data_IF_776733906981
#
_entry.id   IF_776733906981
#
_cell.length_a   1.000
_cell.length_b   1.000
_cell.length_c   1.000
_cell.angle_alpha   90.00
_cell.angle_beta   90.00
_cell.angle_gamma   90.00
#
_symmetry.space_group_name_H-M   'P 1'
#
loop_
_entity.id
_entity.type
_entity.pdbx_description
1 polymer ?
#
# COMPACT_ATOMS: atom_id res chain seq x y z
N UNK A 1 -40.59 99.30 -19.48
CA UNK A 1 -41.20 98.46 -19.50
C UNK A 1 -40.18 97.06 -20.04
N UNK A 2 -40.91 95.73 -19.01
CA UNK A 2 -40.21 94.16 -19.49
C UNK A 2 -38.51 94.32 -18.49
N UNK A 3 -38.57 93.91 -17.17
CA UNK A 3 -38.59 92.56 -16.95
C UNK A 3 -37.47 91.59 -17.19
N UNK A 4 -36.69 90.37 -16.27
CA UNK A 4 -36.45 88.88 -16.47
C UNK A 4 -34.78 89.08 -16.26
N UNK A 5 -33.85 88.65 -15.66
CA UNK A 5 -33.57 88.19 -14.08
C UNK A 5 -32.65 86.89 -15.08
N UNK A 6 -32.06 86.26 -13.46
CA UNK A 6 -30.45 86.03 -14.08
C UNK A 6 -30.14 84.33 -13.80
N UNK A 7 -28.74 84.02 -14.08
CA UNK A 7 -28.02 82.92 -13.60
C UNK A 7 -27.03 83.17 -12.92
N UNK A 8 -26.85 83.06 -11.11
CA UNK A 8 -26.64 81.58 -10.40
C UNK A 8 -25.17 81.25 -10.74
N UNK A 9 -23.86 82.12 -10.20
CA UNK A 9 -23.34 81.44 -9.04
C UNK A 9 -22.84 80.42 -9.03
N UNK A 10 -21.63 80.07 -8.89
CA UNK A 10 -21.08 79.15 -7.69
C UNK A 10 -19.67 79.14 -7.60
N UNK A 11 -18.93 79.77 -6.31
CA UNK A 11 -17.12 79.60 -5.67
C UNK A 11 -17.19 78.08 -5.55
N UNK A 12 -15.99 77.70 -5.50
CA UNK A 12 -15.19 76.70 -4.58
C UNK A 12 -13.80 75.73 -5.08
N UNK A 13 -13.30 76.50 -3.91
CA UNK A 13 -11.83 75.52 -3.31
C UNK A 13 -10.95 74.83 -5.09
N UNK A 14 -9.60 75.25 -4.72
CA UNK A 14 -8.34 75.08 -3.83
C UNK A 14 -7.92 73.73 -3.29
N UNK A 15 -6.41 73.59 -3.72
CA UNK A 15 -5.75 72.16 -3.38
C UNK A 15 -6.25 70.74 -3.98
N UNK A 16 -5.11 71.06 -4.81
CA UNK A 16 -4.09 70.12 -5.49
C UNK A 16 -3.06 69.36 -4.50
N UNK A 17 -3.02 68.77 -3.71
CA UNK A 17 -2.05 68.18 -2.65
C UNK A 17 -1.34 67.21 -3.40
N UNK A 18 -0.18 67.00 -3.11
CA UNK A 18 0.86 65.94 -3.94
C UNK A 18 0.26 64.42 -3.85
N UNK A 19 0.48 63.54 -5.01
CA UNK A 19 0.02 62.13 -5.18
C UNK A 19 1.08 61.92 -4.77
N UNK A 20 0.96 61.14 -2.90
CA UNK A 20 2.20 59.78 -2.77
C UNK A 20 1.77 59.16 -3.47
N UNK A 21 2.89 58.60 -4.67
CA UNK A 21 2.63 57.39 -5.34
C UNK A 21 3.37 56.37 -4.07
N UNK A 22 2.29 55.33 -3.59
CA UNK A 22 2.43 54.22 -2.53
C UNK A 22 2.86 53.46 -3.86
N UNK A 23 3.90 53.02 -3.48
CA UNK A 23 4.83 51.97 -4.04
C UNK A 23 3.76 50.91 -3.19
N UNK A 24 2.85 50.13 -4.03
CA UNK A 24 2.10 48.77 -4.05
C UNK A 24 3.69 47.70 -4.13
N UNK A 25 4.38 47.34 -3.39
CA UNK A 25 5.90 46.24 -3.03
C UNK A 25 4.50 45.09 -3.23
N UNK A 26 4.60 44.35 -4.56
CA UNK A 26 4.16 43.27 -5.04
C UNK A 26 4.63 42.20 -4.70
N UNK A 27 4.94 42.35 -3.13
CA UNK A 27 5.71 41.13 -2.28
C UNK A 27 5.27 39.60 -3.26
N UNK A 28 6.09 39.35 -3.91
CA UNK A 28 5.70 37.80 -4.17
C UNK A 28 6.41 37.17 -3.03
N UNK A 29 5.35 36.67 -2.59
CA UNK A 29 5.05 35.48 -1.39
C UNK A 29 6.17 34.51 -2.25
N UNK A 30 7.13 34.27 -1.57
CA UNK A 30 8.18 33.24 -1.72
C UNK A 30 7.34 32.02 -1.40
N UNK A 31 7.31 30.84 -1.55
CA UNK A 31 6.58 29.68 -2.16
C UNK A 31 6.93 29.42 -0.35
N UNK A 32 5.48 29.71 -0.25
CA UNK A 32 5.21 29.53 1.46
C UNK A 32 5.39 27.81 2.11
N UNK A 33 5.72 28.03 3.47
CA UNK A 33 6.59 26.85 4.09
C UNK A 33 5.48 25.58 4.10
N UNK A 34 6.08 24.76 3.48
CA UNK A 34 5.34 23.18 2.92
C UNK A 34 6.08 21.98 3.80
N UNK A 35 5.64 21.06 4.79
CA UNK A 35 6.22 20.28 5.69
C UNK A 35 5.09 18.71 5.59
N UNK A 36 6.46 17.70 5.54
CA UNK A 36 5.68 16.22 5.73
C UNK A 36 6.49 15.92 6.69
N UNK A 37 5.72 15.33 7.31
CA UNK A 37 6.16 14.14 7.88
C UNK A 37 5.78 12.65 7.00
N UNK A 38 6.95 11.55 7.37
CA UNK A 38 6.50 10.43 6.56
C UNK A 38 6.85 9.41 7.00
N UNK A 39 6.50 8.60 7.27
CA UNK A 39 6.62 7.32 8.21
C UNK A 39 6.24 5.88 7.48
N UNK A 40 7.51 4.80 7.19
CA UNK A 40 7.16 3.66 7.09
C UNK A 40 7.64 2.51 7.41
N UNK A 41 7.03 1.47 8.47
CA UNK A 41 6.99 0.60 9.64
C UNK A 41 6.39 -0.66 8.54
N UNK A 42 7.70 -1.64 8.49
CA UNK A 42 8.23 -2.71 7.63
C UNK A 42 8.14 -3.70 9.04
N UNK A 43 9.39 -3.36 9.67
CA UNK A 43 9.99 -4.58 10.44
C UNK A 43 8.99 -5.00 11.53
N UNK A 44 7.91 -5.40 11.40
CA UNK A 44 6.82 -5.89 12.66
C UNK A 44 7.40 -7.45 12.67
N UNK A 45 7.14 -8.46 14.08
CA UNK A 45 7.24 -9.29 13.84
C UNK A 45 6.91 -10.35 12.83
N UNK A 46 5.43 -10.01 12.13
CA UNK A 46 5.35 -10.14 10.43
C UNK A 46 5.61 -9.29 9.72
N UNK A 47 6.85 -9.28 9.12
CA UNK A 47 7.73 -8.30 8.18
C UNK A 47 6.35 -7.64 6.84
N UNK A 48 6.13 -6.66 6.94
CA UNK A 48 5.82 -5.62 5.62
C UNK A 48 6.61 -5.96 4.81
N UNK A 49 6.65 -6.00 3.29
CA UNK A 49 7.50 -5.53 2.22
C UNK A 49 8.01 -4.09 1.50
N UNK A 50 7.19 -3.44 1.66
CA UNK A 50 6.99 -1.95 1.06
C UNK A 50 6.77 -1.06 1.54
N UNK A 51 6.21 -0.69 3.23
CA UNK A 51 6.27 0.40 3.71
C UNK A 51 7.44 1.27 3.93
N UNK A 52 8.93 0.87 3.87
CA UNK A 52 9.68 1.68 3.93
C UNK A 52 10.00 1.82 2.73
N UNK A 53 9.92 1.28 1.61
CA UNK A 53 10.27 1.50 0.28
C UNK A 53 9.28 2.44 -0.04
N UNK A 54 7.97 2.70 0.19
CA UNK A 54 6.66 3.50 0.08
C UNK A 54 7.09 4.91 0.49
N UNK A 55 7.19 5.02 1.58
CA UNK A 55 7.72 6.41 2.77
C UNK A 55 9.02 6.77 2.50
N UNK A 56 10.59 5.82 1.68
CA UNK A 56 11.01 6.26 0.43
C UNK A 56 11.03 7.84 -0.14
N UNK A 57 10.23 6.59 -1.34
CA UNK A 57 9.78 7.15 -2.86
C UNK A 57 8.64 8.82 -2.27
N UNK A 58 7.85 7.99 -1.29
CA UNK A 58 7.15 9.51 -1.33
C UNK A 58 7.78 10.50 -0.70
N UNK A 59 8.81 10.66 -0.01
CA UNK A 59 9.53 11.39 0.71
C UNK A 59 10.67 12.11 -0.62
N UNK A 60 10.71 11.47 -1.25
CA UNK A 60 11.49 12.12 -2.26
C UNK A 60 10.76 12.58 -3.38
N UNK A 61 9.49 12.15 -3.72
CA UNK A 61 8.13 13.24 -4.49
C UNK A 61 8.04 14.33 -4.02
N UNK A 62 7.85 13.88 -2.10
CA UNK A 62 7.33 15.27 -1.70
C UNK A 62 8.30 16.31 -1.58
N UNK A 63 9.67 16.12 -1.23
CA UNK A 63 10.99 17.24 -1.50
C UNK A 63 10.77 17.75 -2.94
N UNK A 64 10.41 16.63 -4.21
CA UNK A 64 10.89 17.73 -5.33
C UNK A 64 9.70 18.44 -5.72
N UNK A 65 8.54 18.33 -4.59
CA UNK A 65 7.44 19.16 -5.06
C UNK A 65 7.67 20.82 -3.69
N UNK A 66 8.63 20.53 -3.44
CA UNK A 66 9.72 21.69 -2.10
C UNK A 66 8.66 21.58 -0.73
N UNK A 67 8.49 20.24 -0.69
CA UNK A 67 8.37 20.08 0.77
C UNK A 67 9.34 19.86 1.87
N UNK A 68 9.57 20.51 2.88
CA UNK A 68 10.78 19.74 4.12
C UNK A 68 10.54 18.62 4.25
N UNK A 69 10.84 17.32 4.22
CA UNK A 69 10.48 16.27 4.85
C UNK A 69 11.10 15.72 5.65
N UNK A 70 10.48 15.42 7.42
CA UNK A 70 10.80 14.33 8.09
C UNK A 70 10.45 12.86 7.95
N UNK A 71 11.57 12.42 7.56
CA UNK A 71 10.97 10.86 7.06
C UNK A 71 11.60 9.98 8.81
N UNK A 72 10.72 8.98 8.76
CA UNK A 72 10.97 8.09 10.02
C UNK A 72 10.49 7.17 9.12
N UNK A 73 11.43 5.39 9.59
CA UNK A 73 11.15 4.39 9.21
C UNK A 73 11.48 3.66 10.40
N UNK A 74 10.26 2.55 10.86
CA UNK A 74 10.50 1.50 11.38
C UNK A 74 10.69 1.65 12.87
N UNK A 75 9.85 2.85 13.03
CA UNK A 75 9.38 3.93 14.68
C UNK A 75 8.20 2.80 15.71
N UNK A 76 8.48 3.11 16.67
CA UNK A 76 7.65 2.30 18.05
C UNK A 76 6.84 3.29 18.35
N UNK A 77 5.78 3.09 19.27
CA UNK A 77 4.67 4.06 19.34
C UNK A 77 5.29 5.48 20.31
N UNK A 78 6.44 4.97 21.02
CA UNK A 78 6.99 6.42 21.79
C UNK A 78 7.99 7.10 21.10
N UNK A 79 8.51 6.58 20.14
CA UNK A 79 8.95 7.54 18.90
C UNK A 79 8.15 7.96 17.66
N UNK A 80 6.88 7.41 17.51
CA UNK A 80 6.03 7.85 16.49
C UNK A 80 5.78 9.08 17.07
N UNK A 81 5.55 9.19 18.79
CA UNK A 81 4.39 10.57 19.17
C UNK A 81 5.61 11.44 19.38
N UNK A 82 6.56 11.27 19.54
CA UNK A 82 7.74 11.90 19.65
C UNK A 82 8.04 12.88 18.16
N UNK A 83 7.71 11.98 17.22
CA UNK A 83 8.12 12.42 15.85
C UNK A 83 6.33 13.17 15.30
N UNK A 84 5.23 13.13 15.88
CA UNK A 84 4.35 13.79 15.74
C UNK A 84 4.52 15.05 16.42
N UNK A 85 5.14 15.08 17.72
CA UNK A 85 5.07 16.45 18.09
C UNK A 85 6.12 17.29 17.67
N UNK A 86 7.13 16.90 17.21
CA UNK A 86 7.96 17.69 16.61
C UNK A 86 7.81 17.95 15.62
N UNK A 87 6.75 16.74 14.46
CA UNK A 87 6.32 18.12 13.47
C UNK A 87 5.04 18.63 13.33
N UNK A 88 4.19 18.54 14.45
CA UNK A 88 3.36 19.62 14.49
C UNK A 88 4.02 20.93 15.26
N UNK A 89 5.41 20.77 15.92
CA UNK A 89 5.83 22.41 16.40
C UNK A 89 6.45 22.87 15.16
N UNK A 90 7.04 22.01 13.91
CA UNK A 90 7.44 22.22 12.69
C UNK A 90 6.11 22.95 11.61
N UNK A 91 5.36 22.55 11.69
CA UNK A 91 4.56 22.28 11.07
C UNK A 91 3.26 24.23 11.06
N UNK A 92 3.69 24.53 12.77
CA UNK A 92 2.55 25.32 12.83
C UNK A 92 2.90 27.00 11.64
N UNK A 93 2.05 27.06 11.01
CA UNK A 93 1.40 28.09 9.96
C UNK A 93 1.79 27.87 8.70
N UNK A 94 2.27 26.62 8.67
CA UNK A 94 2.60 26.19 7.49
C UNK A 94 1.90 26.47 6.34
N UNK A 95 1.87 26.81 4.73
CA UNK A 95 1.00 26.78 3.98
C UNK A 95 0.47 25.28 3.60
N UNK A 96 0.90 24.05 3.58
CA UNK A 96 0.70 22.94 4.02
C UNK A 96 1.54 22.14 4.78
N UNK A 97 1.09 20.89 5.97
CA UNK A 97 1.29 20.05 6.60
C UNK A 97 0.80 18.64 5.99
N UNK A 98 1.67 18.07 5.94
CA UNK A 98 1.27 16.48 5.32
C UNK A 98 2.08 15.48 6.24
N UNK A 99 0.60 14.49 6.36
CA UNK A 99 1.52 13.30 6.89
C UNK A 99 1.36 12.23 6.00
N UNK A 100 2.37 11.61 5.94
CA UNK A 100 2.24 9.76 4.92
C UNK A 100 2.62 8.56 5.81
N UNK A 101 1.59 8.03 6.16
CA UNK A 101 2.28 6.82 7.21
C UNK A 101 1.89 5.14 6.20
N UNK A 102 2.87 4.63 5.80
CA UNK A 102 2.43 3.61 5.19
C UNK A 102 3.08 2.30 6.67
N UNK A 103 2.33 1.18 6.67
CA UNK A 103 2.19 0.14 7.67
C UNK A 103 1.16 -0.58 8.07
N UNK A 104 1.33 -1.58 9.02
CA UNK A 104 -0.09 -1.89 9.96
C UNK A 104 -0.97 -0.64 10.44
N UNK A 105 -2.59 -0.87 10.18
CA UNK A 105 -3.40 -0.11 10.71
C UNK A 105 -4.27 -1.27 11.04
N UNK A 106 -4.88 -0.85 11.96
CA UNK A 106 -6.24 -1.90 12.91
C UNK A 106 -7.05 -0.51 12.84
N UNK A 107 -8.56 -1.37 13.06
CA UNK A 107 -10.37 -0.69 13.29
C UNK A 107 -10.41 -1.38 14.67
N UNK A 108 -11.12 -0.79 15.99
CA UNK A 108 -11.18 -1.06 17.11
C UNK A 108 -12.47 -0.36 17.07
N UNK A 109 -13.59 -0.89 16.69
CA UNK A 109 -14.97 -0.19 17.00
C UNK A 109 -15.21 0.69 15.76
N UNK A 110 -15.17 1.94 16.21
CA UNK A 110 -15.36 3.21 15.15
C UNK A 110 -14.17 3.57 14.82
N UNK A 111 -12.98 3.61 15.86
CA UNK A 111 -11.72 3.78 15.77
C UNK A 111 -11.00 3.08 14.89
N UNK A 112 -10.26 4.53 13.74
CA UNK A 112 -8.85 4.17 13.21
C UNK A 112 -7.67 4.09 13.86
N UNK A 113 -6.67 3.24 14.36
CA UNK A 113 -5.62 3.61 14.56
C UNK A 113 -4.08 2.45 13.50
N UNK A 114 -3.34 3.43 13.57
CA UNK A 114 -1.72 3.56 12.93
C UNK A 114 -0.93 2.14 14.12
N UNK A 115 -0.54 1.48 13.45
CA UNK A 115 0.02 -0.12 14.50
C UNK A 115 1.52 0.15 14.55
N UNK A 116 2.22 1.24 15.20
CA UNK A 116 3.70 1.23 15.64
C UNK A 116 4.65 -0.35 15.61
N UNK A 117 5.60 0.08 16.10
CA UNK A 117 6.49 -1.16 16.15
C UNK A 117 6.49 -1.68 17.61
N UNK A 118 6.64 -2.83 17.86
CA UNK A 118 5.84 -3.23 18.90
C UNK A 118 4.68 -3.66 19.49
N UNK A 119 3.73 -2.98 18.83
CA UNK A 119 2.28 -3.76 18.82
C UNK A 119 2.02 -5.00 19.00
N UNK A 120 1.45 -5.59 19.96
CA UNK A 120 1.32 -7.29 19.83
C UNK A 120 0.02 -7.24 18.66
N UNK A 121 0.50 -8.04 17.76
CA UNK A 121 -0.70 -8.36 16.68
C UNK A 121 -1.09 -9.92 16.98
N UNK A 122 -0.89 -10.39 17.70
CA UNK A 122 -1.33 -11.97 18.50
C UNK A 122 -2.26 -11.41 19.12
N UNK A 123 -2.53 -10.57 20.27
CA UNK A 123 -3.19 -10.35 20.99
C UNK A 123 -4.24 -8.83 20.81
N UNK A 124 -5.43 -8.99 19.80
CA UNK A 124 -5.64 -7.97 18.73
C UNK A 124 -6.97 -8.25 19.32
N UNK A 125 -7.59 -7.60 20.72
CA UNK A 125 -8.63 -7.10 21.50
C UNK A 125 -8.99 -6.13 21.37
N UNK A 126 -9.92 -4.48 21.11
CA UNK A 126 -10.39 -3.97 20.92
C UNK A 126 -9.20 -2.92 22.08
N UNK A 127 -9.22 -2.84 23.30
CA UNK A 127 -8.52 -2.12 24.11
C UNK A 127 -6.76 -2.17 23.78
N UNK A 128 -6.56 -3.60 23.49
CA UNK A 128 -5.24 -3.78 22.98
C UNK A 128 -5.13 -3.12 21.92
N UNK A 129 -5.71 -3.11 20.89
CA UNK A 129 -5.49 -2.15 19.72
C UNK A 129 -5.24 -0.69 19.78
N UNK A 130 -5.98 -0.14 20.85
CA UNK A 130 -6.15 1.32 21.79
C UNK A 130 -5.20 1.51 22.15
N UNK A 131 -4.72 0.53 23.65
CA UNK A 131 -3.33 1.04 23.97
C UNK A 131 -2.45 0.60 23.35
N UNK A 132 -2.17 0.19 22.29
CA UNK A 132 -0.67 0.12 21.71
C UNK A 132 -0.65 0.81 20.31
N UNK A 133 -1.66 1.02 19.44
CA UNK A 133 -1.95 2.23 18.84
C UNK A 133 -1.91 3.53 18.89
N UNK A 134 -1.76 3.58 17.27
CA UNK A 134 -2.24 6.09 17.58
C UNK A 134 -3.34 5.94 16.65
N UNK A 135 -4.44 6.76 17.58
CA UNK A 135 -5.34 7.10 16.98
C UNK A 135 -5.16 8.18 15.79
N UNK A 136 -5.94 7.79 14.67
CA UNK A 136 -6.34 8.49 13.29
C UNK A 136 -6.82 9.68 13.66
N UNK A 137 -7.43 10.06 14.31
CA UNK A 137 -8.01 10.85 14.70
C UNK A 137 -7.13 11.54 15.25
N UNK A 138 -6.33 11.59 16.14
CA UNK A 138 -5.69 12.56 17.03
C UNK A 138 -4.60 12.80 16.11
N UNK A 139 -3.86 11.66 15.02
CA UNK A 139 -2.82 12.51 14.01
C UNK A 139 -3.51 13.57 13.21
N UNK A 140 -4.59 13.40 12.93
CA UNK A 140 -5.68 14.34 11.77
C UNK A 140 -6.08 15.74 12.84
N UNK A 141 -5.75 15.72 14.50
CA UNK A 141 -6.13 16.40 15.60
C UNK A 141 -5.11 17.42 15.33
N UNK A 142 -4.14 16.81 15.45
CA UNK A 142 -2.20 16.84 15.79
C UNK A 142 -1.95 17.76 14.45
N UNK A 143 -2.77 17.46 13.24
CA UNK A 143 -2.27 18.27 12.06
C UNK A 143 -3.40 19.69 11.86
N UNK A 144 -4.37 19.52 12.18
CA UNK A 144 -5.34 20.47 12.59
C UNK A 144 -5.27 21.26 13.25
N UNK A 145 -4.25 21.44 14.54
CA UNK A 145 -3.96 22.28 15.67
C UNK A 145 -2.27 22.95 14.77
N UNK A 146 -2.05 22.80 13.69
CA UNK A 146 -0.61 23.25 13.08
C UNK A 146 -1.03 24.31 12.75
N UNK A 147 -2.33 25.12 12.10
CA UNK A 147 -3.24 25.96 11.22
C UNK A 147 -2.32 26.39 10.23
N UNK A 148 -2.41 24.74 9.92
CA UNK A 148 -1.53 25.14 8.39
C UNK A 148 -2.91 25.22 7.20
N UNK A 149 -2.56 26.03 6.39
CA UNK A 149 -4.38 26.68 5.44
C UNK A 149 -4.70 24.78 4.62
N UNK A 150 -3.46 23.99 4.65
CA UNK A 150 -3.68 22.77 3.79
C UNK A 150 -3.31 21.78 5.11
N UNK A 151 -4.18 20.63 5.37
CA UNK A 151 -3.84 19.40 6.47
C UNK A 151 -4.16 18.39 5.53
N UNK A 152 -2.95 17.60 5.01
CA UNK A 152 -3.10 16.13 4.61
C UNK A 152 -2.73 15.00 5.42
N UNK A 153 -3.83 14.00 5.82
CA UNK A 153 -3.07 12.83 6.30
C UNK A 153 -3.38 11.20 5.28
N UNK A 154 -2.25 10.93 5.04
CA UNK A 154 -2.50 9.63 3.80
C UNK A 154 -1.86 8.51 4.55
N UNK A 155 -2.66 7.31 4.26
CA UNK A 155 -2.51 5.98 5.32
C UNK A 155 -2.47 5.17 4.21
N UNK A 156 -1.48 4.17 4.13
CA UNK A 156 -1.31 3.33 3.22
C UNK A 156 -1.20 1.89 3.99
N UNK A 157 -2.18 1.46 4.73
CA UNK A 157 -2.56 0.61 5.74
C UNK A 157 -3.49 0.21 5.77
N UNK A 158 -4.08 -0.95 6.60
CA UNK A 158 -5.10 -2.24 6.39
C UNK A 158 -5.49 -1.57 7.38
N UNK A 159 -7.21 -1.72 7.09
CA UNK A 159 -8.25 -1.09 7.91
C UNK A 159 -8.99 -2.48 8.73
N UNK A 160 -8.29 -3.50 8.79
CA UNK A 160 -8.94 -4.35 9.32
C UNK A 160 -9.80 -4.88 10.90
N UNK A 161 -10.50 -5.17 10.75
CA UNK A 161 -11.54 -5.10 12.17
C UNK A 161 -10.47 -6.44 12.97
N UNK A 162 -10.32 -6.52 13.92
CA UNK A 162 -9.80 -7.67 14.64
C UNK A 162 -10.23 -7.80 15.50
N UNK A 163 -11.47 -7.44 16.29
CA UNK A 163 -12.52 -7.59 17.54
C UNK A 163 -13.52 -8.62 17.40
N UNK A 164 -13.61 -9.09 16.05
CA UNK A 164 -14.27 -10.39 16.11
C UNK A 164 -13.75 -11.42 15.83
N UNK A 165 -13.70 -12.07 17.04
CA UNK A 165 -13.95 -13.39 17.27
C UNK A 165 -15.09 -13.71 16.98
N UNK A 166 -15.46 -14.46 16.72
CA UNK A 166 -16.95 -15.12 16.03
C UNK A 166 -18.04 -14.23 16.27
N UNK A 167 -18.56 -13.84 15.08
CA UNK A 167 -20.07 -14.05 14.48
C UNK A 167 -21.00 -15.05 13.28
N UNK A 168 -21.80 -15.82 14.06
CA UNK A 168 -22.19 -16.45 13.31
C UNK A 168 -22.82 -15.71 12.13
N UNK A 169 -22.88 -16.38 10.80
CA UNK A 169 -23.99 -15.92 9.98
C UNK A 169 -25.00 -17.17 10.23
N UNK A 170 -26.14 -16.45 10.71
CA UNK A 170 -27.31 -18.02 10.71
C UNK A 170 -27.88 -17.72 9.30
N UNK A 171 -28.38 -18.95 8.13
CA UNK A 171 -28.85 -18.92 7.14
C UNK A 171 -29.97 -18.31 7.56
N UNK A 172 -31.14 -17.58 6.83
CA UNK A 172 -32.17 -17.66 6.59
C UNK A 172 -33.24 -16.28 7.94
N UNK A 173 -32.98 -15.05 7.07
CA UNK A 173 -33.56 -13.64 7.65
C UNK A 173 -33.12 -12.83 7.38
N UNK A 174 -34.02 -11.94 6.43
CA UNK A 174 -34.25 -10.48 5.77
C UNK A 174 -33.10 -8.95 6.36
N UNK A 175 -32.88 -8.06 5.81
CA UNK A 175 -32.69 -7.10 6.48
C UNK A 175 -33.03 -6.22 7.53
N UNK A 176 -31.84 -6.00 8.05
CA UNK A 176 -31.84 -4.76 9.42
C UNK A 176 -31.02 -4.76 10.22
N UNK A 177 -29.90 -3.92 10.32
CA UNK A 177 -29.96 -2.49 10.30
C UNK A 177 -27.95 -2.14 9.51
N UNK A 178 -28.22 -1.59 8.14
CA UNK A 178 -27.23 -0.40 8.14
C UNK A 178 -26.88 0.64 9.48
N UNK A 179 -25.89 -0.10 9.91
CA UNK A 179 -25.08 1.23 10.83
C UNK A 179 -24.01 1.24 9.98
N UNK A 180 -23.59 2.35 9.29
CA UNK A 180 -22.34 2.95 8.48
C UNK A 180 -21.32 2.89 8.97
N UNK A 181 -20.24 1.77 8.56
CA UNK A 181 -18.89 1.68 8.92
C UNK A 181 -18.52 3.09 8.55
N UNK A 182 -17.69 4.07 9.93
CA UNK A 182 -17.32 5.31 10.18
C UNK A 182 -16.30 5.34 9.60
N UNK A 183 -16.26 6.21 8.23
CA UNK A 183 -15.30 7.27 7.76
C UNK A 183 -14.91 8.09 8.62
N UNK A 184 -13.95 8.23 9.18
CA UNK A 184 -13.96 9.48 9.92
C UNK A 184 -14.03 10.59 9.42
N UNK A 185 -14.71 11.12 9.56
CA UNK A 185 -14.87 12.55 9.54
C UNK A 185 -13.77 13.11 9.55
N UNK A 186 -13.38 13.98 7.96
CA UNK A 186 -12.39 15.04 8.34
C UNK A 186 -12.49 16.39 8.67
N UNK A 187 -11.72 16.63 10.03
CA UNK A 187 -11.35 17.99 10.26
C UNK A 187 -11.65 18.90 9.41
N UNK A 188 -12.42 20.63 9.73
CA UNK A 188 -12.18 21.64 9.28
C UNK A 188 -10.69 21.64 8.31
N UNK A 189 -10.72 22.01 6.94
CA UNK A 189 -9.49 21.96 6.58
C UNK A 189 -8.41 20.98 6.65
N UNK A 190 -8.67 19.49 7.11
CA UNK A 190 -7.96 18.55 6.84
C UNK A 190 -8.37 17.93 5.22
N UNK A 191 -7.59 17.24 5.16
CA UNK A 191 -8.08 16.08 4.19
C UNK A 191 -7.80 14.63 4.70
N UNK A 192 -8.36 13.08 4.42
CA UNK A 192 -7.67 11.76 4.92
C UNK A 192 -7.96 10.96 3.83
N UNK A 193 -6.96 10.20 3.75
CA UNK A 193 -7.13 9.35 2.42
C UNK A 193 -6.34 8.26 3.23
N UNK A 194 -7.49 7.00 2.86
CA UNK A 194 -7.24 6.00 3.28
C UNK A 194 -6.47 5.05 1.76
N UNK A 195 -5.71 4.04 1.65
CA UNK A 195 -5.62 2.97 0.58
C UNK A 195 -6.66 2.22 0.58
N UNK A 196 -6.80 1.63 1.42
CA UNK A 196 -8.63 0.91 1.25
C UNK A 196 -10.01 1.23 2.04
N UNK A 197 -10.60 0.53 1.92
CA UNK A 197 -12.40 0.86 2.51
C UNK A 197 -12.53 0.36 3.93
N UNK A 198 -13.36 0.83 4.62
CA UNK A 198 -13.66 0.54 5.94
C UNK A 198 -13.52 -1.40 5.89
N UNK A 199 -13.16 -1.88 7.16
CA UNK A 199 -12.76 -3.26 7.17
C UNK A 199 -12.14 -3.67 5.91
N UNK A 200 -11.87 -3.35 5.15
CA UNK A 200 -10.97 -4.45 3.88
C UNK A 200 -9.22 -3.81 4.38
N UNK A 201 -8.63 -4.74 3.88
CA UNK A 201 -7.21 -4.86 3.35
C UNK A 201 -6.55 -4.06 2.60
N UNK A 202 -5.45 -3.52 2.82
CA UNK A 202 -4.62 -2.69 1.93
C UNK A 202 -3.47 -3.80 1.28
N UNK A 203 -3.41 -3.88 0.03
CA UNK A 203 -2.12 -4.97 -0.42
C UNK A 203 -0.75 -4.18 -0.49
N UNK A 204 0.22 -5.06 0.12
CA UNK A 204 1.61 -4.32 -0.19
C UNK A 204 2.03 -4.35 -1.36
N UNK A 205 1.70 -5.32 -1.99
CA UNK A 205 2.24 -5.51 -3.42
C UNK A 205 1.47 -5.67 -4.13
N UNK A 206 1.33 -5.50 -5.78
CA UNK A 206 0.21 -5.87 -6.81
C UNK A 206 1.11 -6.66 -7.99
N UNK A 207 2.28 -6.89 -8.31
CA UNK A 207 3.00 -7.68 -8.80
C UNK A 207 4.44 -7.68 -8.04
N UNK A 208 4.91 -8.98 -8.54
CA UNK A 208 6.53 -9.30 -7.90
C UNK A 208 6.93 -8.85 -8.41
N UNK A 209 7.07 -8.08 -9.03
CA UNK A 209 8.02 -6.46 -9.63
C UNK A 209 7.92 -5.18 -9.33
N UNK A 210 6.48 -5.44 -8.35
CA UNK A 210 6.44 -3.91 -7.85
C UNK A 210 7.05 -3.57 -6.71
N UNK A 211 7.87 -2.68 -6.44
CA UNK A 211 9.10 -2.03 -5.73
C UNK A 211 8.43 -1.02 -4.31
N UNK A 212 6.42 -0.94 -4.74
CA UNK A 212 5.73 -0.05 -4.18
C UNK A 212 4.22 -0.48 -3.77
N UNK A 213 3.64 -0.30 -2.61
CA UNK A 213 2.29 -0.86 -2.76
C UNK A 213 1.50 -0.22 -3.99
N UNK A 214 0.54 -0.72 -4.02
CA UNK A 214 -0.46 -0.47 -5.29
C UNK A 214 -0.99 1.15 -5.15
N UNK A 215 -1.34 1.61 -3.73
CA UNK A 215 -1.64 2.43 -3.18
C UNK A 215 -0.89 3.94 -3.57
N UNK A 216 1.04 3.55 -2.52
CA UNK A 216 1.85 4.31 -3.25
C UNK A 216 2.43 4.58 -4.64
N UNK A 217 2.31 3.65 -4.96
CA UNK A 217 2.63 3.27 -6.85
C UNK A 217 1.91 4.61 -7.37
N UNK A 218 0.28 4.40 -7.32
CA UNK A 218 -0.80 5.31 -8.21
C UNK A 218 -0.71 6.53 -7.82
N UNK A 219 -0.14 7.00 -6.29
CA UNK A 219 -0.26 8.12 -5.47
C UNK A 219 0.88 9.01 -6.21
N UNK A 220 2.11 8.26 -6.66
CA UNK A 220 3.65 8.74 -7.13
C UNK A 220 3.00 9.05 -8.63
N UNK A 221 2.32 8.27 -8.91
CA UNK A 221 1.94 8.57 -10.52
C UNK A 221 1.40 9.96 -10.51
N UNK A 222 0.13 9.87 -10.04
CA UNK A 222 -1.31 10.93 -9.87
C UNK A 222 -0.40 12.17 -9.18
N UNK A 223 0.74 12.41 -8.72
CA UNK A 223 1.24 14.12 -7.96
C UNK A 223 2.44 14.17 -9.05
N UNK A 224 2.48 13.03 -10.02
CA UNK A 224 3.45 13.96 -11.40
C UNK A 224 2.69 14.71 -11.72
N UNK A 225 1.55 15.00 -11.89
CA UNK A 225 0.85 15.62 -12.84
C UNK A 225 0.38 17.17 -12.24
N UNK A 226 1.01 18.34 -12.44
CA UNK A 226 0.94 19.80 -11.55
C UNK A 226 -0.65 20.39 -11.88
N UNK A 227 -1.32 20.65 -10.95
CA UNK A 227 -2.19 21.59 -11.13
C UNK A 227 -3.84 21.11 -10.86
N UNK A 228 -3.25 19.95 -10.36
CA UNK A 228 -4.13 18.96 -9.90
C UNK A 228 -4.85 18.81 -8.64
N UNK A 229 -6.52 19.81 -8.16
CA UNK A 229 -6.77 19.30 -6.65
C UNK A 229 -6.79 18.01 -6.34
N UNK A 230 -6.79 17.93 -5.20
CA UNK A 230 -6.57 16.53 -4.30
C UNK A 230 -7.70 15.81 -4.39
N UNK A 231 -9.16 16.58 -4.33
CA UNK A 231 -10.38 15.47 -5.60
C UNK A 231 -9.45 15.06 -6.73
N UNK A 232 -9.17 15.62 -7.29
CA UNK A 232 -8.74 14.74 -8.79
C UNK A 232 -7.28 13.95 -8.43
N UNK A 233 -6.61 14.05 -7.57
CA UNK A 233 -5.67 13.49 -7.22
C UNK A 233 -6.24 11.46 -7.23
N UNK A 234 -7.19 12.11 -5.88
CA UNK A 234 -7.40 10.85 -5.60
C UNK A 234 -8.43 10.22 -6.12
N UNK A 235 -9.06 10.69 -6.87
CA UNK A 235 -10.16 9.93 -7.88
C UNK A 235 -9.08 8.69 -8.73
N UNK A 236 -8.14 9.81 -9.36
CA UNK A 236 -7.12 9.22 -10.38
C UNK A 236 -6.38 8.15 -9.48
N UNK A 237 -6.34 7.88 -8.12
CA UNK A 237 -5.53 6.97 -7.73
C UNK A 237 -6.80 5.94 -7.49
N UNK A 238 -7.65 6.32 -6.78
CA UNK A 238 -8.65 5.33 -6.69
C UNK A 238 -8.83 4.31 -7.83
N UNK A 239 -8.91 4.88 -9.11
CA UNK A 239 -9.14 3.93 -10.69
C UNK A 239 -8.01 3.47 -10.76
N UNK A 240 -6.84 3.95 -10.26
CA UNK A 240 -5.59 3.30 -10.69
C UNK A 240 -5.05 2.16 -9.50
N UNK A 241 -6.15 1.97 -8.23
CA UNK A 241 -5.87 1.57 -7.43
C UNK A 241 -6.84 0.00 -7.87
N UNK A 242 -7.89 0.25 -8.03
CA UNK A 242 -8.63 -0.89 -8.82
C UNK A 242 -8.81 -1.22 -9.62
N UNK A 243 -7.66 -0.70 -10.76
CA UNK A 243 -7.19 -1.22 -12.07
C UNK A 243 -5.82 -2.06 -11.28
N UNK A 244 -4.84 -2.48 -10.74
CA UNK A 244 -3.74 -2.84 -10.27
C UNK A 244 -4.46 -3.79 -9.18
N UNK A 245 -5.55 -3.48 -8.74
CA UNK A 245 -5.86 -4.67 -7.98
C UNK A 245 -6.84 -5.69 -8.53
N UNK A 246 -7.56 -5.49 -9.15
CA UNK A 246 -8.52 -6.02 -9.84
C UNK A 246 -9.90 -5.61 -8.91
N UNK A 247 -10.30 -4.87 -8.48
CA UNK A 247 -11.33 -3.81 -7.85
C UNK A 247 -11.13 -4.67 -5.93
N UNK A 248 -9.97 -4.95 -5.35
CA UNK A 248 -10.24 -6.04 -4.58
C UNK A 248 -10.27 -4.67 -3.54
N UNK A 249 -8.61 -3.36 -4.12
CA UNK A 249 -8.28 -2.35 -2.94
C UNK A 249 -9.10 -1.16 -3.45
N UNK A 250 -10.27 -0.45 -2.58
CA UNK A 250 -10.58 0.96 -3.20
C UNK A 250 -10.41 1.87 -1.97
N UNK A 251 -10.05 2.48 -2.75
CA UNK A 251 -8.97 3.72 -1.66
C UNK A 251 -10.63 4.86 -1.23
N UNK A 252 -11.04 5.23 -0.29
CA UNK A 252 -11.56 6.38 0.44
C UNK A 252 -10.72 7.64 0.40
N UNK A 253 -11.46 8.60 0.89
CA UNK A 253 -11.14 9.94 1.14
C UNK A 253 -12.12 10.71 1.81
N UNK A 254 -11.79 11.65 2.71
CA UNK A 254 -12.56 12.49 3.72
C UNK A 254 -12.00 13.11 3.53
N UNK A 255 -12.98 14.49 2.90
CA UNK A 255 -12.54 16.26 2.68
C UNK A 255 -13.47 16.98 3.71
N UNK A 256 -12.56 17.56 4.92
CA UNK A 256 -12.79 18.41 5.69
C UNK A 256 -13.43 20.04 4.48
N UNK A 257 -13.96 20.66 5.30
CA UNK A 257 -14.41 21.76 4.64
C UNK A 257 -13.71 22.71 4.17
N UNK A 258 -13.57 23.24 2.79
CA UNK A 258 -12.71 23.85 2.10
C UNK A 258 -11.65 23.24 1.43
N UNK A 259 -10.89 21.97 2.08
CA UNK A 259 -10.08 20.74 1.81
C UNK A 259 -10.05 20.24 0.28
N UNK A 260 -10.86 20.22 -0.47
CA UNK A 260 -11.32 19.96 -1.67
C UNK A 260 -10.21 20.30 -2.75
N UNK A 261 -9.79 21.62 -2.74
CA UNK A 261 -9.34 22.24 -3.35
C UNK A 261 -7.82 22.50 -3.28
N UNK A 262 -7.23 21.96 -2.51
CA UNK A 262 -6.09 21.97 -2.26
C UNK A 262 -5.27 21.41 -3.34
N UNK A 263 -3.94 21.63 -3.97
CA UNK A 263 -2.94 21.39 -4.81
C UNK A 263 -1.61 21.19 -4.36
N UNK A 264 -1.57 19.90 -4.33
CA UNK A 264 -0.15 19.35 -4.28
C UNK A 264 1.22 19.42 -4.90
N UNK A 265 0.93 19.60 -6.19
CA UNK A 265 2.14 20.02 -7.22
C UNK A 265 1.67 21.23 -8.27
N UNK A 266 2.08 22.31 -7.79
CA UNK A 266 1.33 23.41 -8.69
C UNK A 266 2.38 23.91 -9.67
N UNK A 267 3.37 23.23 -10.27
CA UNK A 267 3.95 23.23 -11.50
C UNK A 267 5.19 23.71 -10.89
N UNK A 268 5.99 23.92 -12.09
CA UNK A 268 7.29 25.03 -12.06
C UNK A 268 7.35 26.35 -11.74
N UNK A 269 5.95 26.93 -12.05
CA UNK A 269 5.51 28.23 -11.89
C UNK A 269 5.93 29.34 -13.18
N UNK A 270 6.33 28.30 -14.20
CA UNK A 270 6.24 28.88 -15.26
C UNK A 270 5.24 28.87 -16.36
N UNK A 271 4.60 29.53 -16.66
CA UNK A 271 2.98 29.67 -17.46
C UNK A 271 3.09 28.85 -17.89
N UNK A 272 1.55 28.10 -17.84
CA UNK A 272 1.33 27.44 -18.94
C UNK A 272 1.46 27.54 -20.06
N UNK A 273 1.69 26.73 -21.02
CA UNK A 273 1.98 26.19 -22.21
C UNK A 273 1.58 24.75 -22.47
N UNK A 274 -0.01 24.61 -23.53
CA UNK A 274 0.06 23.52 -23.46
C UNK A 274 0.99 22.60 -24.23
N UNK A 275 1.21 21.10 -24.31
CA UNK A 275 1.93 20.04 -24.62
C UNK A 275 1.55 18.55 -24.34
N UNK A 276 0.85 18.18 -26.00
CA UNK A 276 0.27 16.88 -26.44
C UNK A 276 1.26 15.70 -26.14
N UNK A 277 0.67 14.72 -25.87
CA UNK A 277 1.56 13.47 -25.70
C UNK A 277 2.53 12.62 -26.23
N UNK A 278 3.60 12.84 -25.73
CA UNK A 278 5.00 12.09 -26.46
C UNK A 278 5.23 10.98 -25.78
N UNK A 279 5.37 9.95 -26.68
CA UNK A 279 6.53 8.63 -26.57
C UNK A 279 7.26 8.12 -25.64
N UNK A 280 7.02 7.05 -25.26
CA UNK A 280 8.04 5.96 -24.11
C UNK A 280 9.61 5.85 -24.94
N UNK A 281 10.56 6.63 -24.42
CA UNK A 281 11.83 5.85 -25.22
C UNK A 281 12.81 5.20 -23.95
N UNK A 282 13.59 4.08 -24.27
CA UNK A 282 14.45 3.35 -23.40
C UNK A 282 15.36 3.81 -23.52
N UNK A 283 15.98 3.40 -22.00
CA UNK A 283 17.91 3.56 -22.20
C UNK A 283 18.36 3.15 -20.88
N UNK A 284 19.20 2.08 -21.21
CA UNK A 284 19.83 1.19 -20.01
C UNK A 284 21.20 1.37 -20.06
N UNK A 285 21.94 1.01 -18.44
CA UNK A 285 22.93 1.33 -17.72
C UNK A 285 23.40 2.20 -17.05
N UNK A 286 24.37 1.52 -15.51
CA UNK A 286 24.79 0.60 -15.23
C UNK A 286 25.62 0.61 -13.68
N UNK A 287 25.75 0.07 -12.99
CA UNK A 287 26.96 0.50 -11.92
C UNK A 287 26.81 -0.58 -10.91
N UNK A 288 28.12 -1.38 -11.48
CA UNK A 288 27.49 -2.71 -10.06
C UNK A 288 28.38 -2.45 -8.85
N UNK A 289 28.71 -3.16 -7.58
CA UNK A 289 28.89 -2.99 -6.20
C UNK A 289 29.10 -4.56 -6.11
N UNK A 290 29.91 -5.09 -4.95
CA UNK A 290 30.55 -6.29 -5.07
C UNK A 290 30.03 -7.63 -4.40
N UNK A 291 29.74 -8.68 -5.11
CA UNK A 291 29.35 -9.51 -4.70
C UNK A 291 29.92 -10.60 -3.43
N UNK A 292 28.77 -11.21 -2.43
CA UNK A 292 29.28 -12.27 -1.68
C UNK A 292 29.36 -13.77 -2.61
N UNK A 293 29.63 -14.74 -1.53
CA UNK A 293 30.40 -15.51 -2.25
C UNK A 293 28.79 -16.78 -2.77
N UNK A 294 29.70 -17.64 -3.75
CA UNK A 294 28.98 -18.27 -4.94
C UNK A 294 28.10 -19.54 -4.16
N UNK A 295 26.70 -19.33 -5.10
CA UNK A 295 25.62 -20.53 -4.79
C UNK A 295 25.88 -21.00 -6.10
N UNK A 296 25.76 -22.09 -6.76
CA UNK A 296 25.96 -22.74 -7.87
C UNK A 296 24.18 -21.62 -8.67
N UNK A 297 24.96 -21.93 -9.49
CA UNK A 297 23.73 -20.80 -10.62
C UNK A 297 22.74 -21.39 -10.71
N UNK A 298 21.80 -20.90 -10.95
CA UNK A 298 19.91 -21.16 -11.11
C UNK A 298 20.01 -21.35 -12.53
N UNK A 299 19.52 -22.16 -12.92
CA UNK A 299 19.23 -22.37 -14.73
C UNK A 299 19.05 -21.04 -15.55
N UNK A 300 19.70 -20.71 -16.61
CA UNK A 300 19.52 -19.38 -17.21
C UNK A 300 18.17 -19.29 -17.91
N UNK A 301 17.39 -18.07 -17.25
CA UNK A 301 16.08 -18.19 -17.67
C UNK A 301 14.87 -18.22 -16.53
N UNK A 302 15.13 -18.76 -15.61
CA UNK A 302 14.34 -18.72 -14.64
C UNK A 302 14.10 -17.37 -14.08
N UNK A 303 12.73 -16.52 -13.45
CA UNK A 303 12.39 -15.77 -12.98
C UNK A 303 13.05 -15.59 -11.33
N UNK A 304 13.71 -14.95 -10.87
CA UNK A 304 13.84 -15.33 -9.50
C UNK A 304 13.04 -14.07 -8.57
N UNK A 305 12.14 -14.86 -7.87
CA UNK A 305 11.22 -14.44 -6.61
C UNK A 305 11.80 -13.97 -5.41
N UNK A 306 11.77 -12.77 -4.32
CA UNK A 306 11.99 -12.65 -3.71
C UNK A 306 11.71 -13.43 -2.58
N UNK A 307 12.33 -14.18 -1.69
CA UNK A 307 11.65 -15.32 -1.10
C UNK A 307 10.53 -14.85 0.61
N UNK A 308 10.86 -13.59 0.57
CA UNK A 308 9.76 -12.60 1.29
C UNK A 308 8.24 -12.23 0.66
N UNK A 309 8.42 -12.12 -0.60
CA UNK A 309 7.30 -11.62 -1.24
C UNK A 309 6.35 -13.18 -1.64
N UNK A 310 7.00 -14.06 -2.04
CA UNK A 310 6.50 -15.38 -2.09
C UNK A 310 5.46 -15.69 -0.67
N UNK A 311 5.99 -15.67 0.73
CA UNK A 311 5.40 -16.23 1.50
C UNK A 311 4.18 -15.14 1.90
N UNK A 312 4.28 -13.75 1.96
CA UNK A 312 2.78 -12.84 1.78
C UNK A 312 1.79 -13.11 0.96
N UNK A 313 1.95 -13.33 -0.38
CA UNK A 313 1.72 -13.89 -1.53
C UNK A 313 0.89 -14.82 -1.09
N UNK A 314 1.51 -16.05 -0.74
CA UNK A 314 1.16 -17.26 0.06
C UNK A 314 0.31 -16.90 1.00
N UNK A 315 0.30 -16.52 1.72
CA UNK A 315 -0.47 -15.79 3.11
C UNK A 315 -1.74 -15.25 2.59
N UNK A 316 -1.73 -14.56 1.50
CA UNK A 316 -3.08 -13.68 1.10
C UNK A 316 -3.93 -15.25 0.19
N UNK A 317 -2.93 -15.62 -0.48
CA UNK A 317 -4.14 -16.88 -0.78
C UNK A 317 -4.65 -17.68 -0.24
N UNK A 318 -4.10 -17.99 0.84
CA UNK A 318 -4.38 -18.94 2.20
C UNK A 318 -5.57 -18.03 3.03
N UNK A 319 -5.72 -17.05 2.66
CA UNK A 319 -7.11 -16.13 3.34
C UNK A 319 -7.89 -16.23 2.28
N UNK A 320 -7.65 -15.77 0.90
CA UNK A 320 -9.12 -15.77 0.02
C UNK A 320 -9.34 -17.18 -0.40
N UNK A 321 -8.86 -18.36 0.33
CA UNK A 321 -9.61 -19.54 0.18
C UNK A 321 -10.15 -20.17 1.32
N UNK A 322 -9.93 -19.59 2.21
CA UNK A 322 -10.40 -19.96 3.98
C UNK A 322 -11.90 -18.77 4.37
N UNK A 323 -11.48 -17.91 3.54
CA UNK A 323 -12.84 -16.99 3.17
C UNK A 323 -14.08 -17.49 3.64
N UNK A 324 -14.90 -17.41 3.70
CA UNK A 324 -16.33 -17.73 3.94
C UNK A 324 -17.81 -16.47 4.11
N UNK A 325 -18.10 -16.29 2.66
CA UNK A 325 -18.40 -17.15 2.12
C UNK A 325 -16.72 -17.27 0.84
N UNK A 326 -16.87 -18.10 0.36
CA UNK A 326 -15.85 -18.26 -0.67
C UNK A 326 -15.74 -17.55 -1.88
N UNK A 327 -14.81 -15.98 -2.18
CA UNK A 327 -15.26 -15.44 -2.90
C UNK A 327 -15.10 -15.42 -4.57
N UNK A 328 -15.65 -16.60 -4.80
CA UNK A 328 -15.51 -17.62 -5.72
C UNK A 328 -15.56 -16.61 -7.39
N UNK A 329 -16.78 -16.21 -7.66
CA UNK A 329 -17.00 -15.18 -8.51
C UNK A 329 -15.94 -13.89 -8.61
N UNK A 330 -15.67 -13.73 -8.02
CA UNK A 330 -14.43 -12.24 -7.65
C UNK A 330 -13.36 -13.08 -8.13
N UNK A 331 -12.83 -14.21 -7.90
CA UNK A 331 -11.52 -15.16 -8.08
C UNK A 331 -11.92 -15.85 -9.83
N UNK A 332 -13.02 -15.34 -9.76
CA UNK A 332 -13.00 -16.05 -11.33
C UNK A 332 -13.06 -15.41 -12.36
N UNK A 333 -13.33 -14.24 -12.13
CA UNK A 333 -13.07 -12.73 -13.20
C UNK A 333 -11.88 -12.14 -12.73
N UNK A 334 -10.90 -12.34 -11.68
CA UNK A 334 -9.61 -11.94 -11.55
C UNK A 334 -8.85 -13.27 -12.76
N UNK A 335 -8.82 -14.48 -12.36
CA UNK A 335 -8.64 -15.09 -12.54
C UNK A 335 -8.58 -15.36 -14.44
N UNK A 336 -9.80 -14.71 -14.88
CA UNK A 336 -9.67 -14.62 -16.64
C UNK A 336 -9.22 -13.51 -17.02
N UNK A 337 -8.55 -12.89 -16.14
CA UNK A 337 -7.79 -11.13 -16.59
C UNK A 337 -6.37 -11.92 -16.32
N UNK A 338 -5.84 -13.40 -16.05
CA UNK A 338 -4.64 -13.34 -16.23
C UNK A 338 -3.71 -13.13 -14.34
N UNK A 339 -4.47 -12.60 -13.38
CA UNK A 339 -4.33 -12.53 -11.93
C UNK A 339 -3.50 -13.89 -11.34
N UNK A 340 -2.73 -14.28 -11.00
CA UNK A 340 -1.75 -15.28 -10.84
C UNK A 340 -2.21 -15.73 -9.33
N UNK A 341 -2.59 -14.63 -8.31
CA UNK A 341 -2.90 -14.97 -6.96
C UNK A 341 -4.28 -15.36 -7.07
N UNK A 342 -5.30 -15.29 -7.87
CA UNK A 342 -6.83 -15.41 -8.28
C UNK A 342 -7.01 -16.51 -8.81
N UNK A 343 -5.84 -17.04 -10.03
CA UNK A 343 -5.30 -18.38 -10.79
C UNK A 343 -5.38 -19.51 -9.90
N UNK A 344 -4.51 -19.09 -8.31
CA UNK A 344 -3.48 -20.15 -7.33
C UNK A 344 -5.16 -20.23 -6.38
N UNK A 345 -5.50 -19.12 -5.97
CA UNK A 345 -6.57 -19.29 -4.91
C UNK A 345 -7.76 -20.36 -5.33
N UNK A 346 -8.15 -19.78 -6.54
CA UNK A 346 -9.63 -20.57 -6.97
C UNK A 346 -8.99 -21.82 -7.42
N UNK A 347 -7.98 -21.96 -8.04
CA UNK A 347 -7.22 -23.24 -8.67
C UNK A 347 -7.53 -24.23 -6.88
N UNK A 348 -6.46 -23.92 -6.21
CA UNK A 348 -6.35 -24.52 -4.99
C UNK A 348 -7.42 -24.47 -4.09
N UNK A 349 -8.14 -23.97 -3.99
CA UNK A 349 -9.32 -24.07 -2.68
C UNK A 349 -10.37 -24.82 -3.54
N UNK A 350 -11.08 -24.54 -4.99
CA UNK A 350 -11.84 -25.74 -5.53
C UNK A 350 -11.23 -26.90 -5.86
N UNK A 351 -9.81 -27.10 -5.80
CA UNK A 351 -9.01 -28.10 -6.65
C UNK A 351 -9.10 -29.24 -5.56
N UNK A 352 -8.54 -28.63 -4.08
CA UNK A 352 -8.71 -29.78 -2.79
C UNK A 352 -10.17 -29.99 -2.05
N UNK A 353 -10.81 -28.74 -2.14
CA UNK A 353 -12.24 -28.78 -1.56
C UNK A 353 -12.24 -28.02 -0.70
N UNK A 354 -10.72 -26.97 -0.36
CA UNK A 354 -10.70 -26.28 1.36
C UNK A 354 -11.42 -24.74 1.23
N UNK A 355 -12.24 -24.74 0.35
CA UNK A 355 -13.41 -23.69 -0.24
C UNK A 355 -14.42 -24.18 0.46
N UNK A 356 -14.64 -25.42 1.09
CA UNK A 356 -15.88 -25.93 0.83
C UNK A 356 -16.49 -26.54 -0.39
N UNK A 357 -16.31 -26.63 -1.71
CA UNK A 357 -16.18 -26.77 -2.39
C UNK A 357 -15.38 -28.04 -3.73
N UNK A 358 -15.86 -29.22 -3.99
CA UNK A 358 -14.82 -29.55 -4.52
C UNK A 358 -14.58 -29.67 -5.94
N UNK A 359 -14.07 -29.21 -7.01
CA UNK A 359 -14.03 -29.40 -8.48
C UNK A 359 -12.59 -29.42 -8.80
N UNK A 360 -11.91 -30.65 -8.48
CA UNK A 360 -10.67 -31.49 -8.70
C UNK A 360 -10.26 -30.77 -10.74
N UNK A 361 -10.83 -31.52 -11.20
CA UNK A 361 -10.69 -30.89 -12.68
C UNK A 361 -10.26 -29.34 -13.13
N UNK A 362 -11.05 -28.84 -12.66
CA UNK A 362 -11.55 -27.17 -13.23
C UNK A 362 -10.24 -26.76 -11.98
N UNK A 363 -9.80 -27.25 -10.77
CA UNK A 363 -9.29 -26.54 -10.05
C UNK A 363 -7.69 -26.90 -10.44
N UNK A 364 -7.24 -27.94 -10.54
CA UNK A 364 -5.95 -28.04 -11.88
C UNK A 364 -5.94 -26.96 -12.45
N UNK A 365 -6.91 -26.99 -13.78
CA UNK A 365 -6.70 -26.24 -15.28
C UNK A 365 -6.65 -24.80 -14.54
N UNK A 366 -6.66 -24.59 -13.60
CA UNK A 366 -6.66 -22.52 -12.59
C UNK A 366 -4.85 -22.66 -12.45
N UNK A 367 -4.84 -23.70 -12.10
CA UNK A 367 -3.58 -23.82 -11.30
C UNK A 367 -2.02 -24.30 -12.14
N UNK A 368 -2.37 -25.12 -13.52
CA UNK A 368 -1.72 -25.49 -14.53
C UNK A 368 -1.64 -23.66 -15.04
N UNK A 369 -2.67 -22.57 -15.45
CA UNK A 369 -2.53 -21.51 -15.89
C UNK A 369 -1.60 -20.45 -15.26
N UNK A 370 -1.47 -20.61 -14.03
CA UNK A 370 -0.21 -19.89 -13.19
C UNK A 370 1.16 -20.51 -13.20
N UNK A 371 1.07 -22.33 -13.09
CA UNK A 371 2.16 -22.53 -13.10
C UNK A 371 3.15 -22.21 -14.33
N UNK A 372 2.53 -22.26 -15.43
CA UNK A 372 2.82 -21.71 -17.53
C UNK A 372 3.32 -20.43 -17.05
N UNK A 373 3.34 -19.56 -16.12
CA UNK A 373 3.83 -18.70 -15.58
C UNK A 373 4.75 -18.23 -15.02
N UNK A 374 5.52 -19.98 -14.44
CA UNK A 374 6.71 -19.57 -13.65
C UNK A 374 6.64 -19.05 -12.57
N UNK A 375 5.12 -19.84 -11.90
CA UNK A 375 4.89 -18.93 -10.16
C UNK A 375 5.21 -19.97 -9.16
N UNK A 376 5.84 -19.79 -8.76
CA UNK A 376 6.37 -20.85 -7.31
C UNK A 376 5.37 -21.51 -6.84
N UNK A 377 3.98 -20.52 -6.21
CA UNK A 377 3.61 -21.03 -4.90
C UNK A 377 2.17 -22.02 -5.62
N UNK A 378 1.77 -21.73 -7.15
CA UNK A 378 0.69 -22.35 -8.12
C UNK A 378 1.73 -23.74 -8.49
N UNK A 379 2.72 -23.65 -8.94
CA UNK A 379 3.99 -25.11 -9.16
C UNK A 379 3.72 -25.83 -7.38
N UNK A 380 3.87 -25.19 -6.31
CA UNK A 380 3.76 -26.36 -5.52
C UNK A 380 2.04 -27.05 -4.89
N UNK A 381 1.15 -26.03 -5.45
CA UNK A 381 -0.25 -26.30 -4.83
C UNK A 381 -0.69 -27.07 -6.28
N UNK A 382 -0.24 -26.97 -7.64
CA UNK A 382 -0.37 -27.90 -8.35
C UNK A 382 0.67 -29.53 -8.15
N UNK A 383 1.68 -29.33 -7.62
CA UNK A 383 2.37 -30.91 -7.33
C UNK A 383 1.69 -31.35 -5.93
N UNK A 384 0.85 -30.47 -4.97
CA UNK A 384 0.27 -30.91 -3.90
C UNK A 384 -0.78 -32.42 -4.39
N UNK A 385 -1.84 -31.27 -5.39
CA UNK A 385 -2.80 -31.87 -5.97
C UNK A 385 -2.16 -33.12 -6.83
N UNK A 386 -1.64 -33.25 -7.64
CA UNK A 386 -0.55 -34.30 -8.32
C UNK A 386 -0.38 -35.67 -7.22
N UNK A 387 0.19 -34.98 -6.27
CA UNK A 387 0.57 -36.33 -5.16
C UNK A 387 -0.31 -36.79 -4.58
N UNK A 388 -1.76 -36.11 -4.50
CA UNK A 388 -3.19 -36.59 -3.73
C UNK A 388 -3.47 -37.65 -5.07
N UNK A 389 -2.97 -37.59 -5.87
CA UNK A 389 -3.38 -38.63 -7.23
C UNK A 389 -2.60 -39.60 -7.48
N UNK A 390 -1.45 -39.53 -7.01
CA UNK A 390 -0.43 -40.83 -6.79
C UNK A 390 0.02 -41.67 -7.76
N UNK A 391 -0.52 -41.12 -9.45
CA UNK A 391 -0.10 -42.24 -10.06
C UNK A 391 1.58 -41.69 -10.34
N UNK A 392 2.09 -42.79 -11.03
CA UNK A 392 3.80 -42.55 -11.29
C UNK A 392 3.88 -41.43 -12.01
N UNK A 393 2.81 -41.12 -13.01
CA UNK A 393 3.12 -39.82 -14.25
C UNK A 393 2.86 -38.49 -13.38
N UNK A 394 2.04 -38.48 -12.41
CA UNK A 394 1.77 -37.65 -11.52
C UNK A 394 2.61 -36.92 -10.41
N UNK A 395 3.36 -38.19 -10.04
CA UNK A 395 4.50 -37.87 -8.88
C UNK A 395 5.63 -37.44 -9.71
N UNK A 396 5.89 -38.03 -11.12
CA UNK A 396 6.67 -37.22 -11.66
C UNK A 396 6.86 -35.61 -12.50
N UNK A 397 5.10 -35.53 -12.19
CA UNK A 397 5.04 -34.24 -12.91
C UNK A 397 5.45 -33.34 -11.51
N UNK A 398 4.83 -33.98 -10.31
CA UNK A 398 4.88 -32.70 -9.07
C UNK A 398 6.74 -32.93 -8.91
N UNK A 399 7.41 -33.67 -8.63
CA UNK A 399 8.51 -33.71 -8.74
C UNK A 399 9.57 -32.28 -9.48
N UNK A 400 8.73 -32.20 -11.13
CA UNK A 400 9.08 -31.46 -12.35
C UNK A 400 8.86 -30.14 -11.30
N UNK A 401 7.70 -30.04 -10.90
CA UNK A 401 7.01 -28.51 -10.53
C UNK A 401 7.53 -27.96 -9.22
N UNK A 402 8.03 -29.22 -8.17
CA UNK A 402 8.32 -28.66 -7.19
C UNK A 402 10.06 -28.29 -7.07
N UNK A 403 10.68 -28.99 -8.10
CA UNK A 403 12.29 -28.45 -8.61
C UNK A 403 12.01 -26.89 -8.94
N UNK A 404 11.23 -26.76 -10.10
CA UNK A 404 11.38 -25.28 -10.26
C UNK A 404 10.71 -24.68 -9.36
N UNK A 405 10.12 -24.62 -8.43
CA UNK A 405 9.67 -23.91 -7.06
C UNK A 405 10.19 -23.42 -6.40
N UNK A 406 11.54 -24.38 -5.99
CA UNK A 406 12.62 -24.56 -5.16
C UNK A 406 13.72 -23.56 -5.42
N UNK A 407 13.70 -24.17 -6.72
CA UNK A 407 15.10 -22.87 -7.47
C UNK A 407 14.65 -21.76 -7.64
N UNK A 408 13.62 -21.59 -7.53
CA UNK A 408 12.88 -19.82 -7.77
C UNK A 408 12.90 -19.48 -6.62
N UNK A 409 13.47 -19.89 -5.23
CA UNK A 409 13.46 -19.53 -4.41
C UNK A 409 12.39 -19.53 -3.27
N UNK A 410 11.10 -20.85 -3.61
CA UNK A 410 10.10 -21.13 -2.60
C UNK A 410 10.17 -21.68 -1.65
N UNK A 411 10.90 -21.42 -0.23
CA UNK A 411 11.08 -22.62 0.40
C UNK A 411 9.99 -23.46 0.86
N UNK A 412 8.60 -22.98 0.86
CA UNK A 412 7.75 -24.31 1.39
C UNK A 412 7.78 -25.44 0.38
N UNK A 413 8.43 -25.43 -0.85
CA UNK A 413 8.33 -26.61 -1.90
C UNK A 413 9.20 -27.21 -1.38
N UNK A 414 10.02 -27.27 -0.46
CA UNK A 414 11.21 -28.19 -0.25
C UNK A 414 10.25 -29.13 0.76
N UNK A 415 9.53 -28.58 1.56
CA UNK A 415 8.39 -29.39 2.52
C UNK A 415 8.02 -30.52 1.86
N UNK A 416 7.54 -30.05 0.57
CA UNK A 416 6.51 -31.10 -0.55
C UNK A 416 7.49 -31.83 -1.38
N UNK A 417 9.07 -31.51 -1.23
CA UNK A 417 9.94 -32.52 -1.72
C UNK A 417 9.93 -33.87 -0.88
N UNK A 418 10.25 -33.28 0.63
CA UNK A 418 10.12 -34.63 1.24
C UNK A 418 9.28 -35.28 1.63
N UNK A 419 7.93 -34.74 1.62
CA UNK A 419 6.99 -35.50 1.44
C UNK A 419 6.71 -36.33 0.08
N UNK A 420 7.42 -35.81 -1.09
CA UNK A 420 6.87 -36.70 -2.94
C UNK A 420 8.57 -37.78 -2.31
N UNK A 421 9.87 -37.46 -1.73
CA UNK A 421 10.54 -38.29 -1.58
C UNK A 421 9.88 -39.89 -0.69
N UNK A 422 9.57 -39.07 0.48
CA UNK A 422 8.74 -40.13 1.26
C UNK A 422 7.65 -41.37 0.27
N UNK A 423 6.78 -40.61 -0.90
CA UNK A 423 5.73 -41.41 -1.43
C UNK A 423 6.57 -42.18 -2.12
N UNK A 424 7.70 -41.99 -2.68
CA UNK A 424 8.14 -42.58 -4.24
C UNK A 424 9.26 -43.55 -3.71
N UNK A 425 9.49 -43.49 -2.45
CA UNK A 425 10.79 -44.47 -2.12
C UNK A 425 12.10 -43.84 -2.10
N UNK A 426 12.63 -43.08 -2.42
CA UNK A 426 13.67 -42.17 -2.66
C UNK A 426 14.84 -42.31 -1.51
N UNK A 427 15.91 -42.64 -1.44
CA UNK A 427 16.81 -42.58 -0.67
C UNK A 427 16.84 -41.58 0.38
N UNK A 428 16.74 -42.12 2.26
CA UNK A 428 16.61 -41.37 3.41
C UNK A 428 17.68 -40.21 3.15
N UNK A 429 18.58 -40.20 2.98
CA UNK A 429 19.46 -38.93 2.61
C UNK A 429 19.00 -37.85 1.79
N UNK A 430 18.18 -38.37 1.36
CA UNK A 430 17.47 -37.08 0.03
C UNK A 430 16.46 -36.16 0.41
N UNK A 431 15.70 -37.34 1.19
CA UNK A 431 14.47 -36.85 1.98
C UNK A 431 15.31 -35.54 3.28
N UNK A 432 16.19 -36.24 4.07
CA UNK A 432 16.66 -35.57 4.65
C UNK A 432 17.69 -34.42 4.40
N UNK A 433 17.74 -33.99 3.24
CA UNK A 433 18.14 -33.23 2.45
C UNK A 433 17.29 -32.28 1.99
N UNK A 434 15.61 -32.40 2.00
CA UNK A 434 14.80 -31.55 1.93
C UNK A 434 14.21 -31.53 2.63
N UNK A 435 13.91 -31.88 3.84
CA UNK A 435 14.10 -31.64 5.05
C UNK A 435 14.40 -30.73 5.82
N UNK A 436 16.00 -30.65 5.64
CA UNK A 436 17.26 -29.75 5.78
C UNK A 436 16.70 -28.27 5.11
N UNK A 437 16.62 -28.47 3.73
CA UNK A 437 16.66 -27.27 2.92
C UNK A 437 15.15 -26.20 3.34
N UNK A 438 14.15 -27.14 3.33
CA UNK A 438 12.89 -26.23 4.26
C UNK A 438 13.30 -25.45 5.60
N UNK A 439 14.17 -26.01 6.30
CA UNK A 439 14.61 -25.37 7.51
C UNK A 439 15.16 -24.59 7.31
N UNK A 440 16.56 -24.57 6.85
CA UNK A 440 17.27 -23.61 6.35
C UNK A 440 17.00 -22.36 5.20
N UNK A 441 15.73 -22.81 4.44
CA UNK A 441 14.55 -21.35 3.84
C UNK A 441 13.92 -21.16 4.78
N UNK A 442 13.28 -22.13 5.78
CA UNK A 442 12.50 -21.25 6.46
C UNK A 442 13.54 -20.34 7.64
N UNK A 443 14.94 -20.79 8.10
CA UNK A 443 15.27 -19.84 8.81
C UNK A 443 16.33 -18.41 7.96
N UNK A 444 16.44 -18.91 6.70
CA UNK A 444 16.92 -17.68 5.88
C UNK A 444 15.32 -16.55 5.65
N UNK A 445 14.55 -17.12 5.55
CA UNK A 445 13.46 -15.85 5.13
C UNK A 445 13.26 -15.36 6.38
N UNK A 446 13.14 -15.99 7.92
CA UNK A 446 13.76 -14.44 9.23
C UNK A 446 14.74 -14.50 9.04
N UNK A 447 15.53 -14.50 8.57
CA UNK A 447 17.09 -14.11 8.62
C UNK A 447 17.27 -12.90 7.64
N UNK A 448 16.77 -12.35 6.43
CA UNK A 448 16.48 -11.96 5.84
C UNK A 448 15.76 -10.57 6.07
N UNK A 449 14.84 -10.85 6.75
CA UNK A 449 14.11 -9.55 7.40
C UNK A 449 15.11 -9.73 9.01
N UNK A 450 15.69 -10.25 9.71
CA UNK A 450 16.45 -9.87 10.69
C UNK A 450 17.69 -8.93 10.55
N UNK A 451 18.46 -9.04 8.91
CA UNK A 451 19.78 -8.77 8.80
C UNK A 451 19.24 -7.00 7.84
N UNK A 452 18.33 -6.86 6.81
CA UNK A 452 17.47 -5.49 6.73
C UNK A 452 17.64 -5.00 7.99
N UNK A 453 17.10 -5.33 8.92
CA UNK A 453 17.22 -5.08 10.62
C UNK A 453 18.35 -3.99 11.08
N UNK A 454 19.64 -4.99 10.44
CA UNK A 454 20.88 -4.96 11.14
C UNK A 454 21.50 -4.29 10.62
N UNK A 455 21.20 -3.70 9.25
CA UNK A 455 22.40 -2.71 9.01
C UNK A 455 22.30 -1.33 9.90
N UNK A 456 23.23 -0.79 9.75
CA UNK A 456 23.22 0.88 10.37
C UNK A 456 23.10 1.71 9.29
N UNK A 457 22.48 2.75 9.63
CA UNK A 457 22.25 4.09 8.68
C UNK A 457 23.36 4.39 7.83
N UNK A 458 23.34 4.14 6.29
CA UNK A 458 24.22 4.53 5.67
C UNK A 458 24.39 6.12 6.09
N UNK A 459 25.51 6.64 6.52
CA UNK A 459 25.51 8.36 6.56
C UNK A 459 25.71 9.18 5.36
#
# INVERSE_FOLDING_TARGET
>A
MHRLIPLFFSLIFLLCGNVVQAATGNTASGPGKRIALVIGNAAYPQPLLNPVNDARAMAERLRRLGFEVLLRTDINAAQLQKASAEFSTQARGADIALVFYAGHGAQAGEANYVLPLGANMAALSASAIAAQGVSVSSLAGDLQRTGARGAVLILDACRQEYTRGGAVVVPGGGNAASHGFADTQAPRGVVIAYSAGPGALARDFWSPDSRNSPYTSALLDALDAPGLPMSEVFSQVAARVAAMTHDVQKPRVSFGETSARLVLNMGSGKGVSQATPGVLASGNNGMRAPAPAAEKPAAPGARVWPGNVLQDINYEIRMQIAARPFPRQQLEKRARGGDLVALTALGYGIGGGDAGVKQPKAGIQWLEKAAAKDFPIAQTYLAELLMVKGDPASLKRAGVLLDAASQAGYSPAHAYKFDLARRTGAPPQDAARHLQDAFMGLMKDYQGAAKDLMQPPKK
#
